data_IF_552443041613
#
_entry.id   IF_552443041613
#
_cell.length_a   1.000
_cell.length_b   1.000
_cell.length_c   1.000
_cell.angle_alpha   90.00
_cell.angle_beta   90.00
_cell.angle_gamma   90.00
#
_symmetry.space_group_name_H-M   'P 1'
#
loop_
_entity.id
_entity.type
_entity.pdbx_description
1 polymer ?
#
# COMPACT_ATOMS: atom_id res chain seq x y z
N UNK A 1 8.34 -7.56 -22.69
CA UNK A 1 7.05 -7.41 -22.08
C UNK A 1 6.46 -8.84 -21.45
N UNK A 2 6.71 -8.82 -20.34
CA UNK A 2 5.48 -10.09 -19.78
C UNK A 2 4.17 -9.81 -19.61
N UNK A 3 3.40 -11.48 -19.96
CA UNK A 3 2.14 -11.42 -20.14
C UNK A 3 1.29 -10.39 -19.49
N UNK A 4 0.20 -10.08 -19.00
CA UNK A 4 -0.49 -9.33 -17.99
C UNK A 4 -0.73 -10.95 -16.73
N UNK A 5 -0.67 -10.33 -15.76
CA UNK A 5 -1.23 -11.00 -14.34
C UNK A 5 -2.97 -11.32 -14.78
N UNK A 6 -3.43 -12.75 -15.00
CA UNK A 6 -4.96 -13.12 -14.88
C UNK A 6 -5.39 -13.98 -13.98
N UNK A 7 -4.78 -14.70 -13.19
CA UNK A 7 -4.66 -14.55 -11.69
C UNK A 7 -3.71 -14.49 -10.81
N UNK A 8 -3.67 -14.71 -9.51
CA UNK A 8 -2.84 -14.72 -8.12
C UNK A 8 -3.07 -16.16 -7.64
N UNK A 9 -2.30 -17.01 -8.70
CA UNK A 9 -2.36 -18.36 -8.42
C UNK A 9 -2.06 -19.22 -6.45
N UNK A 10 -1.67 -18.37 -6.22
CA UNK A 10 -0.61 -18.71 -4.76
C UNK A 10 -1.35 -18.47 -3.69
N UNK A 11 -2.77 -17.41 -4.05
CA UNK A 11 -3.71 -17.85 -2.91
C UNK A 11 -5.46 -18.62 -3.39
N UNK A 12 -4.65 -19.56 -4.30
CA UNK A 12 -6.16 -20.76 -4.77
C UNK A 12 -7.08 -20.04 -5.95
N UNK A 13 -8.19 -20.82 -5.66
CA UNK A 13 -8.77 -20.67 -6.83
C UNK A 13 -9.70 -19.50 -6.77
N UNK A 14 -10.01 -18.85 -5.21
CA UNK A 14 -11.04 -18.03 -5.03
C UNK A 14 -10.07 -16.80 -3.84
N UNK A 15 -10.58 -15.40 -4.10
CA UNK A 15 -10.02 -14.41 -3.20
C UNK A 15 -10.63 -13.46 -3.18
N UNK A 16 -10.71 -12.81 -1.76
CA UNK A 16 -10.98 -11.45 -1.60
C UNK A 16 -9.89 -10.64 -1.63
N UNK A 17 -10.48 -8.94 -1.70
CA UNK A 17 -9.26 -8.31 -1.16
C UNK A 17 -9.50 -7.16 -1.42
N UNK A 18 -8.89 -5.88 -0.48
CA UNK A 18 -9.46 -4.76 -0.15
C UNK A 18 -8.08 -3.56 -0.77
N UNK A 19 -8.96 -2.58 -1.16
CA UNK A 19 -7.56 -1.39 -1.96
C UNK A 19 -8.02 -0.45 -0.65
N UNK A 20 -7.00 0.29 -0.10
CA UNK A 20 -6.94 1.13 -0.01
C UNK A 20 -6.24 2.55 -0.16
N UNK A 21 -7.11 3.73 -0.56
CA UNK A 21 -6.70 4.60 -1.46
C UNK A 21 -7.10 4.35 -2.67
N UNK A 22 -8.06 3.78 -3.09
CA UNK A 22 -8.12 3.06 -4.60
C UNK A 22 -9.05 3.93 -5.64
N UNK A 23 -9.36 5.31 -5.13
CA UNK A 23 -8.94 6.43 -6.02
C UNK A 23 -8.11 7.33 -6.57
N UNK A 24 -6.50 6.92 -5.65
CA UNK A 24 -5.21 7.22 -6.40
C UNK A 24 -4.92 6.92 -7.61
N UNK A 25 -3.64 7.13 -8.05
CA UNK A 25 -3.42 6.56 -9.35
C UNK A 25 -2.97 4.98 -9.12
N UNK A 26 -2.26 5.04 -8.29
CA UNK A 26 -1.77 3.54 -7.93
C UNK A 26 -2.82 2.75 -7.58
N UNK A 27 -3.95 3.19 -6.43
CA UNK A 27 -4.80 2.09 -5.66
C UNK A 27 -6.11 1.77 -6.83
N UNK A 28 -5.99 2.95 -8.11
CA UNK A 28 -7.08 2.94 -8.79
C UNK A 28 -7.05 1.77 -10.18
N UNK A 29 -5.09 1.79 -10.51
CA UNK A 29 -5.21 0.89 -10.92
C UNK A 29 -5.36 -0.77 -10.26
N UNK A 30 -4.74 -0.97 -9.00
CA UNK A 30 -4.09 -2.38 -8.66
C UNK A 30 -5.79 -2.70 -8.51
N UNK A 31 -6.85 -1.82 -8.14
CA UNK A 31 -8.08 -2.30 -8.30
C UNK A 31 -8.94 -2.76 -9.97
N UNK A 32 -8.36 -2.44 -10.68
CA UNK A 32 -8.69 -2.89 -11.73
C UNK A 32 -8.03 -4.20 -12.77
N UNK A 33 -6.65 -3.94 -11.63
CA UNK A 33 -6.13 -5.42 -12.34
C UNK A 33 -6.84 -6.20 -11.70
N UNK A 34 -6.85 -6.29 -10.51
CA UNK A 34 -7.61 -7.03 -9.81
C UNK A 34 -8.88 -7.53 -9.64
N UNK A 35 -9.91 -6.51 -10.79
CA UNK A 35 -10.87 -7.27 -11.19
C UNK A 35 -11.22 -8.12 -11.95
N UNK A 36 -10.20 -7.93 -12.90
CA UNK A 36 -9.78 -8.47 -14.41
C UNK A 36 -9.55 -9.91 -13.92
N UNK A 37 -8.98 -10.27 -12.35
CA UNK A 37 -8.54 -11.47 -12.53
C UNK A 37 -9.23 -12.34 -12.23
N UNK A 38 -9.31 -13.28 -12.76
CA UNK A 38 -10.21 -14.62 -13.10
C UNK A 38 -10.56 -15.08 -11.82
N UNK A 39 -9.56 -15.31 -10.00
CA UNK A 39 -10.10 -15.91 -8.81
C UNK A 39 -10.22 -14.34 -8.16
N UNK A 40 -10.47 -13.68 -8.08
CA UNK A 40 -10.73 -12.08 -7.52
C UNK A 40 -11.95 -12.52 -7.62
N UNK A 41 -12.94 -12.81 -6.67
CA UNK A 41 -14.35 -12.47 -6.20
C UNK A 41 -14.90 -11.19 -6.22
N UNK A 42 -14.38 -10.47 -4.82
CA UNK A 42 -15.06 -9.36 -4.28
C UNK A 42 -13.46 -8.13 -4.16
N UNK A 43 -14.16 -7.49 -4.05
CA UNK A 43 -12.66 -5.87 -4.12
C UNK A 43 -13.33 -4.98 -3.01
N UNK A 44 -13.23 -4.79 -1.58
CA UNK A 44 -13.68 -3.49 -1.12
C UNK A 44 -12.64 -2.31 -1.71
N UNK A 45 -12.88 -1.41 -2.25
CA UNK A 45 -12.51 -0.39 -2.68
C UNK A 45 -12.60 0.92 -1.56
N UNK A 46 -11.52 1.48 -0.80
CA UNK A 46 -11.76 2.28 0.24
C UNK A 46 -11.08 3.25 -0.40
N UNK A 47 -11.54 4.75 -0.35
CA UNK A 47 -11.02 5.90 -0.71
C UNK A 47 -11.59 7.08 -0.15
N UNK A 48 -11.53 8.24 -0.09
CA UNK A 48 -11.74 9.37 0.54
C UNK A 48 -13.03 10.06 -0.55
N UNK A 49 -12.99 9.98 -1.77
CA UNK A 49 -13.63 10.01 -3.05
C UNK A 49 -14.10 8.84 -3.32
N UNK A 50 -15.69 8.77 -3.86
CA UNK A 50 -16.03 7.35 -4.00
C UNK A 50 -15.52 6.43 -5.53
N UNK A 51 -15.49 5.60 -5.55
CA UNK A 51 -14.52 4.47 -6.28
C UNK A 51 -16.40 4.85 -7.35
N UNK A 52 -16.00 4.18 -8.68
CA UNK A 52 -17.14 3.23 -9.45
C UNK A 52 -17.24 2.04 -9.02
N UNK A 53 -18.51 1.68 -8.58
CA UNK A 53 -18.85 0.01 -7.77
C UNK A 53 -19.20 -0.62 -9.50
N UNK A 54 -18.57 -2.01 -8.99
CA UNK A 54 -19.26 -3.10 -10.10
C UNK A 54 -19.83 -4.47 -9.46
N UNK A 55 -20.02 -5.47 -10.14
CA UNK A 55 -20.30 -6.76 -9.26
C UNK A 55 -19.41 -6.80 -8.85
N UNK A 56 -18.19 -6.82 -9.04
CA UNK A 56 -16.87 -7.26 -8.05
C UNK A 56 -16.05 -6.35 -6.85
N UNK A 57 -16.51 -5.10 -7.24
CA UNK A 57 -16.16 -3.66 -6.53
C UNK A 57 -16.92 -3.06 -6.04
N UNK A 58 -17.00 -3.12 -4.49
CA UNK A 58 -18.18 -2.49 -3.46
C UNK A 58 -16.50 -1.34 -2.75
N UNK A 59 -17.63 0.14 -2.94
CA UNK A 59 -17.05 1.49 -2.93
C UNK A 59 -17.12 1.73 -0.86
N UNK A 60 -16.42 1.92 -0.47
CA UNK A 60 -17.21 2.89 0.95
C UNK A 60 -15.99 3.88 1.22
N UNK A 61 -16.34 5.04 1.74
CA UNK A 61 -15.07 6.27 2.30
C UNK A 61 -14.21 5.57 3.51
N UNK A 62 -13.24 6.32 3.48
CA UNK A 62 -12.14 5.50 4.55
C UNK A 62 -11.19 7.18 4.61
N UNK A 63 -10.88 7.84 5.67
CA UNK A 63 -9.93 8.85 5.55
C UNK A 63 -8.81 8.56 7.09
N UNK A 64 -7.53 8.16 6.47
CA UNK A 64 -6.25 7.62 7.45
C UNK A 64 -6.18 9.12 8.18
N UNK A 65 -6.95 10.27 8.53
CA UNK A 65 -6.59 11.25 9.54
C UNK A 65 -8.04 11.04 10.53
N UNK A 66 -8.76 10.05 10.21
CA UNK A 66 -10.00 9.66 11.37
C UNK A 66 -9.68 8.12 11.26
N UNK A 67 -9.56 7.88 13.03
CA UNK A 67 -9.30 6.56 13.21
C UNK A 67 -10.91 5.82 13.36
N UNK A 68 -12.18 6.64 13.17
CA UNK A 68 -13.39 6.80 13.91
C UNK A 68 -13.78 5.69 12.16
N UNK A 69 -13.76 6.71 10.77
CA UNK A 69 -13.48 6.63 9.92
C UNK A 69 -13.03 5.06 8.95
N UNK A 70 -11.78 4.95 9.92
CA UNK A 70 -11.06 3.17 9.13
C UNK A 70 -11.64 2.14 10.01
N UNK A 71 -12.13 2.40 11.16
CA UNK A 71 -13.07 1.52 11.99
C UNK A 71 -14.10 1.13 11.13
N UNK A 72 -15.06 1.88 10.81
CA UNK A 72 -16.52 2.29 9.89
C UNK A 72 -16.11 1.01 8.88
N UNK A 73 -14.65 1.83 7.65
CA UNK A 73 -15.02 0.99 6.81
C UNK A 73 -13.88 -0.76 7.01
N UNK A 74 -13.56 -0.93 7.94
CA UNK A 74 -12.89 -2.19 8.05
C UNK A 74 -14.42 -2.96 8.57
N UNK A 75 -15.36 -2.47 9.56
CA UNK A 75 -16.53 -3.10 9.86
C UNK A 75 -17.28 -3.28 8.18
N UNK A 76 -17.58 -2.26 7.37
CA UNK A 76 -18.30 -2.51 5.96
C UNK A 76 -17.34 -3.65 5.21
N UNK A 77 -16.02 -3.44 4.81
CA UNK A 77 -15.64 -4.95 4.41
C UNK A 77 -15.53 -5.87 4.93
N UNK A 78 -16.14 -6.24 6.25
CA UNK A 78 -16.23 -7.72 6.76
C UNK A 78 -18.21 -8.12 6.79
N UNK A 79 -18.57 -7.10 6.12
CA UNK A 79 -20.23 -7.51 5.70
C UNK A 79 -19.81 -7.61 4.48
N UNK A 80 -19.24 -7.50 3.24
CA UNK A 80 -19.04 -7.72 2.32
C UNK A 80 -18.42 -8.79 1.85
N UNK A 81 -17.06 -9.24 2.53
CA UNK A 81 -16.02 -10.10 2.58
C UNK A 81 -16.05 -10.84 3.85
N UNK A 82 -15.79 -12.67 3.59
CA UNK A 82 -15.86 -13.16 4.57
C UNK A 82 -14.36 -13.06 5.19
N UNK A 83 -13.78 -13.94 4.36
CA UNK A 83 -12.07 -13.44 4.55
C UNK A 83 -11.64 -12.75 3.34
N UNK A 84 -10.38 -11.91 4.41
CA UNK A 84 -9.66 -11.43 3.03
C UNK A 84 -7.82 -12.19 2.58
N UNK A 85 -7.63 -12.23 1.52
CA UNK A 85 -6.77 -12.73 1.41
C UNK A 85 -5.42 -11.46 1.47
N UNK A 86 -5.89 -10.48 0.37
CA UNK A 86 -5.47 -9.59 0.15
C UNK A 86 -6.05 -8.32 0.63
N UNK A 87 -4.97 -7.24 1.24
CA UNK A 87 -4.80 -5.79 2.13
C UNK A 87 -3.88 -4.76 0.87
N UNK A 88 -3.87 -4.30 0.39
CA UNK A 88 -3.36 -3.13 -0.38
C UNK A 88 -3.62 -1.96 0.65
N UNK A 89 -2.67 -1.20 1.27
CA UNK A 89 -2.45 0.39 1.38
C UNK A 89 -1.95 1.03 0.22
N UNK A 90 -2.79 1.76 -0.74
CA UNK A 90 -2.01 2.18 -1.82
C UNK A 90 -2.31 4.05 -1.85
N UNK A 91 -2.32 4.17 -0.19
CA UNK A 91 -2.51 6.02 0.34
C UNK A 91 -0.93 6.37 0.64
N UNK A 92 -1.27 7.81 0.47
CA UNK A 92 0.13 8.50 0.87
C UNK A 92 0.03 9.99 0.86
N UNK A 93 0.45 10.82 1.08
CA UNK A 93 1.23 12.18 1.22
C UNK A 93 2.37 12.79 1.18
N UNK A 94 2.57 12.96 0.28
CA UNK A 94 4.00 13.97 0.03
C UNK A 94 4.00 15.41 0.09
N UNK A 95 2.82 16.37 -0.71
CA UNK A 95 2.71 17.37 -1.15
C UNK A 95 1.30 17.74 -1.06
N UNK A 96 0.73 18.50 -0.51
CA UNK A 96 -1.01 18.90 -1.11
C UNK A 96 -0.79 20.72 -1.69
N UNK A 97 -1.75 21.15 -1.11
CA UNK A 97 -2.00 22.96 -1.35
C UNK A 97 -1.32 23.70 -0.30
N UNK A 98 -1.29 22.96 0.85
CA UNK A 98 -0.65 23.73 2.47
C UNK A 98 0.44 23.15 2.96
N UNK A 99 1.17 21.86 2.33
CA UNK A 99 2.28 21.21 2.31
C UNK A 99 3.00 21.14 1.13
N UNK A 100 4.61 21.14 1.62
CA UNK A 100 5.74 20.95 0.55
C UNK A 100 6.57 19.96 1.27
N UNK A 101 7.53 18.90 0.55
CA UNK A 101 8.30 18.41 1.15
C UNK A 101 9.82 19.13 1.15
N UNK A 102 10.52 19.40 2.22
CA UNK A 102 11.26 19.95 2.75
C UNK A 102 13.27 19.58 2.40
N UNK A 103 13.35 20.68 1.58
CA UNK A 103 14.79 20.52 0.95
C UNK A 103 15.68 20.71 2.03
N UNK A 104 15.25 21.58 3.15
CA UNK A 104 16.54 21.92 4.34
C UNK A 104 15.43 21.97 5.23
N UNK A 105 16.64 21.65 6.98
CA UNK A 105 16.47 21.67 7.81
C UNK A 105 15.38 22.70 8.45
N UNK A 106 15.53 24.06 7.85
CA UNK A 106 15.46 25.20 7.91
C UNK A 106 13.70 24.90 8.19
N UNK A 107 13.67 24.33 7.28
CA UNK A 107 11.78 24.07 6.48
C UNK A 107 11.11 22.90 7.22
N UNK A 108 11.42 22.58 8.11
CA UNK A 108 11.19 21.26 9.09
C UNK A 108 9.86 22.28 9.69
N UNK A 109 8.55 21.92 9.54
CA UNK A 109 7.81 22.47 9.98
C UNK A 109 6.91 21.51 10.84
N UNK A 110 6.22 21.18 12.25
CA UNK A 110 5.56 20.46 13.57
C UNK A 110 4.49 19.82 12.85
N UNK A 111 3.70 20.69 12.53
CA UNK A 111 2.19 19.97 11.92
C UNK A 111 2.32 19.40 10.62
N UNK A 112 3.13 19.94 9.57
CA UNK A 112 3.19 19.32 8.26
C UNK A 112 4.05 18.13 8.70
N UNK A 113 4.79 18.14 9.48
CA UNK A 113 5.47 16.56 9.90
C UNK A 113 4.39 15.49 10.79
N UNK A 114 3.62 16.24 11.33
CA UNK A 114 2.55 15.39 12.61
C UNK A 114 1.82 15.01 11.66
N UNK A 115 1.43 15.71 10.31
CA UNK A 115 0.31 15.34 9.24
C UNK A 115 0.74 14.31 8.77
N UNK A 116 2.22 14.38 7.89
CA UNK A 116 2.73 13.24 7.08
C UNK A 116 2.83 12.06 7.93
N UNK A 117 3.50 12.08 9.01
CA UNK A 117 2.94 11.28 9.71
C UNK A 117 1.78 10.13 10.35
N UNK A 118 0.35 11.12 10.34
CA UNK A 118 -0.72 10.64 10.24
C UNK A 118 -1.03 9.49 9.17
N UNK A 119 -0.66 10.42 7.98
CA UNK A 119 -1.28 9.81 6.59
C UNK A 119 -0.22 8.59 6.48
N UNK A 120 0.61 8.82 6.49
CA UNK A 120 2.04 7.84 5.84
C UNK A 120 2.39 6.91 6.58
N UNK A 121 2.14 7.06 8.49
CA UNK A 121 2.41 5.82 8.93
C UNK A 121 1.31 5.78 10.15
N UNK A 122 0.61 6.23 10.95
CA UNK A 122 -0.64 5.93 12.09
C UNK A 122 -2.09 5.29 11.39
N UNK A 123 -2.25 6.02 10.00
CA UNK A 123 -3.28 5.34 9.24
C UNK A 123 -3.44 4.13 8.87
N UNK A 124 -1.94 4.10 7.92
CA UNK A 124 -1.49 2.43 7.93
C UNK A 124 -1.58 1.74 9.20
N UNK A 125 -1.14 1.93 9.64
CA UNK A 125 -0.91 0.95 11.17
C UNK A 125 -2.65 0.66 11.95
N UNK A 126 -3.17 1.93 11.65
CA UNK A 126 -5.12 1.56 12.02
C UNK A 126 -5.43 0.55 11.14
N UNK A 127 -5.24 0.74 10.01
CA UNK A 127 -5.71 -0.13 8.67
C UNK A 127 -5.32 -1.29 9.34
N UNK A 128 -3.75 -1.74 9.37
CA UNK A 128 -3.15 -3.34 9.76
C UNK A 128 -3.98 -3.52 11.27
N UNK A 129 -4.03 -3.01 11.91
CA UNK A 129 -5.05 -3.20 13.48
C UNK A 129 -6.53 -3.48 13.10
N UNK A 130 -6.76 -3.00 11.82
CA UNK A 130 -8.59 -3.20 12.21
C UNK A 130 -8.91 -4.75 10.83
N UNK A 131 -8.22 -4.59 9.86
CA UNK A 131 -7.94 -5.40 8.89
C UNK A 131 -7.32 -7.02 9.27
N UNK A 132 -6.56 -6.54 9.67
CA UNK A 132 -5.49 -8.17 10.24
C UNK A 132 -6.06 -8.86 10.75
N UNK A 133 -7.05 -8.94 11.90
CA UNK A 133 -8.29 -10.07 12.20
C UNK A 133 -9.03 -10.92 11.34
N UNK A 134 -8.99 -10.24 9.95
CA UNK A 134 -10.18 -10.17 9.27
C UNK A 134 -9.30 -11.30 7.80
N UNK A 135 -8.43 -11.43 8.18
CA UNK A 135 -7.30 -12.81 7.57
C UNK A 135 -7.59 -13.60 7.49
N UNK A 136 -7.18 -14.65 6.80
CA UNK A 136 -8.04 -16.14 7.38
C UNK A 136 -6.82 -16.68 8.03
N UNK A 137 -7.13 -17.79 8.49
CA UNK A 137 -6.55 -18.24 9.91
C UNK A 137 -5.40 -19.50 9.37
N UNK A 138 -5.92 -20.04 8.06
CA UNK A 138 -4.52 -20.56 7.23
C UNK A 138 -4.81 -20.64 5.54
N UNK A 139 -3.53 -20.64 5.39
CA UNK A 139 -3.18 -20.27 3.55
C UNK A 139 -2.55 -18.64 3.41
N UNK A 140 -2.17 -18.70 2.11
CA UNK A 140 -1.77 -17.27 2.12
C UNK A 140 -2.53 -16.17 2.44
N UNK A 141 -2.26 -15.27 2.50
CA UNK A 141 -3.07 -13.90 2.96
C UNK A 141 -2.23 -12.87 3.00
N UNK A 142 -2.10 -11.80 2.03
CA UNK A 142 -0.71 -10.77 2.18
C UNK A 142 -1.63 -9.53 2.27
N UNK A 143 -0.71 -8.55 3.51
CA UNK A 143 -1.38 -7.18 3.82
C UNK A 143 0.15 -6.38 3.32
N UNK A 144 0.00 -5.54 2.23
CA UNK A 144 0.77 -4.91 1.67
C UNK A 144 0.93 -3.26 1.64
N UNK A 145 1.77 -2.64 2.49
CA UNK A 145 1.71 -1.27 2.27
C UNK A 145 2.63 -0.39 1.36
N UNK A 146 2.16 0.04 0.69
CA UNK A 146 3.00 1.31 -0.05
C UNK A 146 3.68 2.05 0.30
N UNK A 147 5.48 1.69 0.50
CA UNK A 147 6.39 2.80 1.20
C UNK A 147 6.80 3.20 0.12
N UNK A 148 8.05 3.90 0.34
CA UNK A 148 8.91 4.46 -0.84
C UNK A 148 10.05 4.21 -0.99
N UNK A 149 11.09 3.97 -1.43
CA UNK A 149 13.04 4.00 -1.03
C UNK A 149 13.20 5.20 -0.54
N UNK A 150 12.76 6.12 -0.35
CA UNK A 150 13.10 6.93 0.61
C UNK A 150 13.27 6.57 1.63
N UNK A 151 12.46 6.22 2.28
CA UNK A 151 12.26 5.35 3.74
C UNK A 151 13.17 4.48 4.00
N UNK A 152 14.19 4.02 3.22
CA UNK A 152 15.09 3.28 3.65
C UNK A 152 16.04 4.24 4.81
N UNK A 153 16.30 3.76 5.55
CA UNK A 153 17.68 4.88 6.51
C UNK A 153 18.79 4.45 6.05
N UNK A 154 19.60 2.99 5.49
CA UNK A 154 20.84 2.89 5.19
C UNK A 154 21.04 3.49 4.01
N UNK A 155 20.29 3.56 2.86
CA UNK A 155 20.09 3.62 1.44
C UNK A 155 19.85 5.92 1.53
N UNK A 156 19.73 6.37 2.35
CA UNK A 156 19.06 7.95 2.34
C UNK A 156 20.99 8.52 2.34
N UNK A 157 21.56 9.11 0.42
CA UNK A 157 22.39 9.62 0.69
C UNK A 157 22.36 10.95 -0.27
N UNK A 158 20.69 11.55 -0.23
CA UNK A 158 20.50 12.77 -1.02
C UNK A 158 20.09 13.57 0.03
N UNK A 159 19.15 13.20 1.45
CA UNK A 159 18.68 13.83 2.14
C UNK A 159 17.53 14.47 1.93
N UNK A 160 17.08 15.60 2.30
CA UNK A 160 15.72 16.40 2.19
C UNK A 160 14.35 15.55 2.50
N UNK A 161 13.21 16.26 2.38
CA UNK A 161 12.27 15.71 2.54
C UNK A 161 11.74 14.76 3.62
N UNK A 162 12.22 15.15 5.04
CA UNK A 162 12.48 14.94 6.08
C UNK A 162 11.11 14.17 6.70
N UNK A 163 9.75 14.82 6.78
CA UNK A 163 8.53 14.43 6.98
C UNK A 163 7.94 13.44 6.32
N UNK A 164 8.49 13.03 5.22
CA UNK A 164 8.02 12.26 3.86
C UNK A 164 8.88 10.75 4.31
N UNK A 165 10.57 11.32 4.45
CA UNK A 165 11.35 9.77 5.02
C UNK A 165 10.85 9.66 6.02
N UNK A 166 10.69 10.27 6.78
CA UNK A 166 10.14 9.80 8.29
C UNK A 166 9.36 8.66 8.61
N UNK A 167 8.10 9.38 7.73
CA UNK A 167 6.98 8.72 7.79
C UNK A 167 7.01 7.39 7.44
N UNK A 168 7.66 7.37 5.72
CA UNK A 168 8.03 6.37 5.61
C UNK A 168 8.61 5.48 6.23
N UNK A 169 9.86 5.17 6.90
CA UNK A 169 10.98 4.69 7.49
C UNK A 169 9.89 4.08 8.89
N UNK A 170 9.34 4.87 9.47
CA UNK A 170 8.19 4.75 10.61
C UNK A 170 7.18 3.43 9.96
N UNK A 171 6.20 3.37 8.51
CA UNK A 171 5.29 2.50 8.52
C UNK A 171 6.27 1.11 8.18
N UNK A 172 7.69 1.29 7.79
CA UNK A 172 8.52 -0.12 7.68
C UNK A 172 8.39 -0.67 8.41
N UNK A 173 8.98 0.16 9.84
CA UNK A 173 9.29 -1.02 11.26
C UNK A 173 7.84 -0.95 11.39
N UNK A 174 6.64 -0.19 11.35
CA UNK A 174 5.14 -0.84 11.66
C UNK A 174 4.78 -2.31 11.10
N UNK A 175 5.43 -2.55 9.63
CA UNK A 175 4.90 -3.29 9.02
C UNK A 175 5.90 -4.53 9.51
N UNK A 176 6.97 -4.25 9.61
CA UNK A 176 8.16 -5.53 10.41
C UNK A 176 7.72 -5.83 11.52
N UNK A 177 7.06 -4.86 12.14
CA UNK A 177 6.37 -5.48 13.88
C UNK A 177 5.36 -6.20 13.67
N UNK A 178 4.43 -5.54 12.93
CA UNK A 178 2.77 -6.24 12.61
C UNK A 178 3.05 -7.95 12.16
N UNK A 179 4.00 -8.15 11.26
CA UNK A 179 4.80 -8.80 10.40
C UNK A 179 4.81 -10.24 11.53
N UNK A 180 5.30 -10.36 12.89
CA UNK A 180 5.35 -10.64 13.66
C UNK A 180 4.34 -11.25 14.56
N UNK A 181 3.61 -10.02 14.74
CA UNK A 181 2.23 -10.56 15.28
C UNK A 181 1.10 -11.51 14.60
N UNK A 182 1.11 -10.73 13.32
CA UNK A 182 0.08 -11.76 12.89
C UNK A 182 0.85 -12.80 12.05
N UNK A 183 1.96 -14.04 12.14
CA UNK A 183 2.57 -15.03 12.39
C UNK A 183 2.19 -15.90 12.71
N UNK A 184 1.54 -14.89 14.22
CA UNK A 184 1.28 -15.74 15.28
C UNK A 184 -0.41 -16.54 15.12
N UNK A 185 -0.89 -16.11 14.43
CA UNK A 185 -2.43 -16.45 14.24
C UNK A 185 -2.90 -17.05 12.83
N UNK A 186 -1.96 -16.95 12.02
CA UNK A 186 -1.41 -17.27 10.52
C UNK A 186 0.13 -17.64 10.18
N UNK A 187 0.52 -18.52 10.70
CA UNK A 187 1.85 -18.93 10.30
C UNK A 187 2.25 -18.61 8.45
N UNK A 188 0.68 -18.74 7.54
CA UNK A 188 1.26 -18.45 5.88
C UNK A 188 0.95 -17.20 5.26
N UNK A 189 0.29 -16.21 6.56
CA UNK A 189 0.54 -14.52 6.43
C UNK A 189 1.57 -13.54 6.36
N UNK A 190 1.47 -12.79 5.22
CA UNK A 190 2.60 -11.87 5.14
C UNK A 190 2.36 -10.93 5.45
N UNK A 191 3.20 -9.71 5.85
CA UNK A 191 3.32 -8.68 5.99
C UNK A 191 4.04 -7.99 5.21
N UNK A 192 4.06 -6.76 4.32
CA UNK A 192 5.02 -6.18 3.40
C UNK A 192 5.32 -5.13 3.04
N UNK A 193 6.06 -4.02 3.00
CA UNK A 193 6.19 -3.18 2.26
C UNK A 193 6.78 -3.11 0.91
N UNK A 194 5.78 -2.09 -0.02
CA UNK A 194 6.65 -1.99 -1.20
C UNK A 194 6.84 -0.75 -1.89
N UNK A 195 7.70 -1.02 -2.63
CA UNK A 195 8.20 0.71 -3.37
C UNK A 195 7.84 0.40 -4.54
N UNK A 196 6.65 1.26 -4.95
CA UNK A 196 6.02 0.74 -6.44
C UNK A 196 7.34 1.72 -8.03
N UNK A 197 8.38 1.95 -7.08
CA UNK A 197 9.04 2.76 -8.74
C UNK A 197 8.21 4.18 -8.23
N UNK A 198 9.25 5.10 -9.25
CA UNK A 198 8.99 6.23 -9.37
C UNK A 198 7.57 6.25 -10.39
N UNK A 199 6.62 6.55 -9.62
CA UNK A 199 4.68 6.18 -11.01
C UNK A 199 4.58 7.66 -11.58
N UNK A 200 4.36 7.94 -12.06
CA UNK A 200 3.47 8.82 -12.84
C UNK A 200 1.96 8.72 -12.34
N UNK A 201 1.92 9.74 -10.97
CA UNK A 201 0.50 9.84 -9.88
C UNK A 201 0.79 11.68 -9.91
N UNK A 202 -0.57 11.74 -9.53
CA UNK A 202 -0.47 13.52 -9.18
C UNK A 202 0.64 13.69 -7.93
N UNK A 203 0.59 12.92 -7.08
CA UNK A 203 1.71 12.55 -5.69
C UNK A 203 3.63 12.70 -6.38
N UNK A 204 3.56 12.78 -7.14
CA UNK A 204 4.86 12.21 -7.89
C UNK A 204 4.89 13.60 -8.86
N UNK A 205 4.11 13.93 -9.26
CA UNK A 205 3.76 15.13 -10.82
C UNK A 205 5.07 15.98 -11.02
N UNK A 206 4.76 16.80 -9.57
CA UNK A 206 5.88 18.08 -9.30
C UNK A 206 7.32 17.81 -9.08
N UNK A 207 7.89 16.50 -8.79
CA UNK A 207 9.18 16.19 -8.69
C UNK A 207 9.47 15.30 -9.98
N UNK A 208 8.86 15.10 -10.84
CA UNK A 208 9.45 14.03 -11.98
C UNK A 208 10.55 15.10 -13.02
N UNK A 209 10.96 16.20 -12.62
CA UNK A 209 11.96 16.97 -13.51
C UNK A 209 13.04 16.23 -13.90
N UNK A 210 13.82 15.28 -13.27
CA UNK A 210 15.27 14.55 -13.35
C UNK A 210 15.12 13.50 -13.26
N UNK A 211 13.62 12.98 -13.90
CA UNK A 211 13.17 11.47 -13.98
C UNK A 211 13.57 10.93 -15.80
N UNK A 212 14.06 9.97 -16.05
CA UNK A 212 13.73 9.65 -17.30
C UNK A 212 12.66 9.15 -17.64
N UNK A 213 12.50 9.05 -18.84
CA UNK A 213 11.19 8.23 -19.52
C UNK A 213 11.14 6.56 -18.88
N UNK A 214 12.57 6.24 -19.28
CA UNK A 214 12.67 4.82 -18.46
C UNK A 214 12.51 4.31 -17.17
N UNK A 215 12.40 5.59 -16.61
CA UNK A 215 12.50 5.46 -14.57
C UNK A 215 11.20 6.04 -14.63
N UNK A 216 10.23 6.18 -15.27
CA UNK A 216 9.44 7.24 -14.71
C UNK A 216 8.16 5.95 -15.15
N UNK A 217 7.24 5.04 -14.22
CA UNK A 217 6.27 4.03 -14.32
C UNK A 217 5.18 4.80 -14.99
N UNK A 218 3.72 3.92 -15.36
CA UNK A 218 2.80 4.02 -15.58
C UNK A 218 2.31 3.83 -14.59
N UNK A 219 0.97 3.93 -13.43
CA UNK A 219 0.23 2.76 -12.59
C UNK A 219 -0.31 2.08 -13.42
N UNK A 220 -0.14 1.76 -14.43
CA UNK A 220 -0.48 0.60 -14.93
C UNK A 220 1.17 -0.30 -14.59
N UNK A 221 1.64 -0.54 -15.03
CA UNK A 221 2.98 -1.05 -15.36
C UNK A 221 3.39 -1.43 -13.62
N UNK A 222 3.22 -0.37 -12.77
CA UNK A 222 3.43 -0.24 -11.29
C UNK A 222 3.00 -1.03 -10.80
N UNK A 223 1.66 -1.37 -10.85
CA UNK A 223 0.73 -2.19 -10.42
C UNK A 223 0.71 -3.89 -10.82
N UNK A 224 1.06 -4.18 -11.97
CA UNK A 224 1.54 -5.29 -12.59
C UNK A 224 2.46 -5.82 -11.36
N UNK A 225 3.29 -4.88 -11.75
CA UNK A 225 5.06 -5.07 -10.93
C UNK A 225 4.71 -5.50 -9.44
N UNK A 226 3.87 -4.68 -8.93
CA UNK A 226 4.07 -5.09 -7.47
C UNK A 226 2.52 -6.08 -6.98
N UNK A 227 2.24 -6.68 -7.85
CA UNK A 227 0.79 -7.67 -7.69
C UNK A 227 1.53 -8.92 -8.15
N UNK A 228 2.46 -8.76 -8.96
CA UNK A 228 3.56 -10.41 -8.96
C UNK A 228 3.97 -10.64 -8.13
N UNK A 229 5.16 -9.19 -7.09
CA UNK A 229 5.61 -9.71 -6.01
C UNK A 229 4.66 -10.02 -4.56
N UNK A 230 3.30 -9.60 -4.78
CA UNK A 230 2.60 -10.28 -4.12
C UNK A 230 2.27 -11.33 -4.09
N UNK A 231 2.44 -11.95 -5.66
CA UNK A 231 2.08 -13.28 -5.97
C UNK A 231 3.17 -14.05 -5.63
N UNK A 232 4.27 -13.58 -5.86
CA UNK A 232 5.92 -14.62 -5.32
C UNK A 232 6.12 -14.70 -3.83
N UNK A 233 5.76 -13.79 -2.92
CA UNK A 233 6.17 -13.69 -1.41
C UNK A 233 5.43 -14.41 -1.09
N UNK A 234 6.24 -15.23 -0.34
CA UNK A 234 6.35 -16.58 0.78
C UNK A 234 6.60 -15.93 2.36
N UNK A 235 5.88 -17.01 3.13
CA UNK A 235 6.02 -16.63 4.95
C UNK A 235 7.36 -16.01 5.28
N UNK A 236 8.55 -16.62 4.46
CA UNK A 236 9.86 -16.09 4.56
C UNK A 236 9.91 -14.53 4.70
N UNK A 237 9.17 -14.14 3.83
CA UNK A 237 9.41 -12.86 3.43
C UNK A 237 8.66 -11.63 3.95
N UNK A 238 7.52 -12.15 4.88
CA UNK A 238 7.22 -11.47 6.07
C UNK A 238 8.00 -10.40 6.29
N UNK A 239 7.74 -9.25 6.79
CA UNK A 239 8.16 -8.26 7.10
C UNK A 239 9.08 -7.56 6.11
N UNK A 240 9.35 -8.27 5.20
CA UNK A 240 10.68 -7.21 4.60
C UNK A 240 10.25 -5.95 3.33
N UNK A 241 11.17 -5.05 2.92
CA UNK A 241 10.69 -4.20 2.09
C UNK A 241 11.05 -4.38 1.04
N UNK A 242 10.35 -4.31 -0.07
CA UNK A 242 10.57 -5.11 -1.76
C UNK A 242 10.38 -3.68 -2.44
N UNK A 243 11.07 -3.59 -3.48
CA UNK A 243 10.67 -2.84 -4.76
C UNK A 243 9.94 -3.29 -5.18
N UNK A 244 10.00 -2.74 -6.87
CA UNK A 244 8.53 -3.24 -7.86
C UNK A 244 8.95 -3.85 -8.64
N UNK A 245 10.36 -4.61 -8.59
CA UNK A 245 10.91 -5.98 -9.82
C UNK A 245 11.07 -7.12 -8.60
N UNK A 246 10.86 -6.85 -6.94
CA UNK A 246 10.75 -7.85 -6.39
C UNK A 246 12.00 -7.72 -5.53
N UNK A 247 12.88 -7.14 -5.88
CA UNK A 247 14.49 -7.09 -4.91
C UNK A 247 13.98 -6.61 -3.56
N UNK A 248 14.60 -6.92 -2.52
CA UNK A 248 14.46 -6.90 -1.34
C UNK A 248 15.60 -5.44 -1.37
N UNK A 249 14.79 -4.45 -0.38
CA UNK A 249 15.27 -3.09 0.04
C UNK A 249 16.08 -3.09 1.16
N UNK A 250 17.00 -2.24 1.36
CA UNK A 250 17.50 -2.49 2.73
C UNK A 250 16.70 -1.28 3.76
N UNK A 251 16.27 -1.15 5.15
CA UNK A 251 15.81 -0.08 6.12
C UNK A 251 16.56 1.05 6.05
#
# INVERSE_FOLDING_TARGET
MTSPLTKLSSFGDTMNAVVVGASGGIGSSVTSHLAAMTNVQRIVALSRTPVRGTHKIFSHHIDLEDAESIEVAAQFAKTVLQDIQVVIVASGLLHDKAMQPEKALRQIDGDNFARAMAVNAIGPALVIKHFAPFMPRTGKAVLAVISARVGSISDNYLGGWYAYRASKAAVNQIVRTASIEIARNNPDAIAISLHPGTTNTNLSKPFQGNVTEDQLFSPDHSSDCMLRVIERVTALDSGKFFSWDGTELPY
#
